data_IF_815311656876
#
_entry.id   IF_815311656876
#
_cell.length_a   1.000
_cell.length_b   1.000
_cell.length_c   1.000
_cell.angle_alpha   90.00
_cell.angle_beta   90.00
_cell.angle_gamma   90.00
#
_symmetry.space_group_name_H-M   'P 1'
#
loop_
_entity.id
_entity.type
_entity.pdbx_description
1 polymer ?
#
# COMPACT_ATOMS: atom_id res chain seq x y z
N UNK A 1 5.66 10.28 -31.76
CA UNK A 1 6.65 10.18 -30.85
C UNK A 1 5.95 9.43 -29.38
N UNK A 2 6.25 8.54 -28.84
CA UNK A 2 5.04 7.82 -27.74
C UNK A 2 5.27 9.19 -26.63
N UNK A 3 3.75 9.63 -26.50
CA UNK A 3 3.50 10.29 -25.62
C UNK A 3 4.16 9.99 -24.06
N UNK A 4 4.39 10.96 -23.33
CA UNK A 4 5.10 10.40 -22.21
C UNK A 4 3.84 11.15 -20.81
N UNK A 5 4.15 10.81 -19.53
CA UNK A 5 3.10 11.40 -18.35
C UNK A 5 3.25 12.55 -17.95
N UNK A 6 2.36 13.21 -18.04
CA UNK A 6 2.63 14.26 -17.47
C UNK A 6 3.10 14.92 -16.06
N UNK A 7 4.14 15.61 -16.13
CA UNK A 7 4.79 15.80 -14.32
C UNK A 7 4.33 17.19 -14.19
N UNK A 8 3.72 17.27 -13.00
CA UNK A 8 3.53 18.44 -12.28
C UNK A 8 4.56 18.58 -11.48
N UNK A 9 4.89 19.99 -11.43
CA UNK A 9 6.20 20.31 -10.69
C UNK A 9 5.66 21.45 -9.49
N UNK A 10 4.47 21.87 -9.58
CA UNK A 10 4.41 23.12 -8.85
C UNK A 10 2.27 22.87 -8.66
N UNK A 11 1.69 23.11 -7.31
CA UNK A 11 0.05 23.39 -7.28
C UNK A 11 -0.40 24.23 -8.37
N UNK A 12 0.57 25.35 -8.93
CA UNK A 12 -0.30 26.19 -9.38
C UNK A 12 -0.11 25.32 -11.19
N UNK A 13 0.85 24.79 -11.61
CA UNK A 13 0.57 23.80 -13.21
C UNK A 13 -0.84 22.94 -13.03
N UNK A 14 -0.57 22.42 -11.55
CA UNK A 14 -1.88 21.18 -11.61
C UNK A 14 -3.30 22.07 -11.85
N UNK A 15 -3.42 23.12 -10.88
CA UNK A 15 -4.69 23.79 -10.95
C UNK A 15 -5.12 24.37 -12.47
N UNK A 16 -3.65 25.30 -12.92
CA UNK A 16 -4.32 25.55 -14.29
C UNK A 16 -4.14 24.28 -15.45
N UNK A 17 -4.16 23.03 -15.23
CA UNK A 17 -4.49 22.09 -15.84
C UNK A 17 -5.83 21.07 -15.63
N UNK A 18 -5.74 21.50 -14.48
CA UNK A 18 -7.20 21.26 -14.05
C UNK A 18 -8.44 21.45 -14.35
N UNK A 19 -8.46 23.67 -15.08
CA UNK A 19 -9.38 24.31 -15.34
C UNK A 19 -9.50 25.15 -13.73
N UNK A 20 -8.84 25.11 -12.99
CA UNK A 20 -9.48 25.49 -11.29
C UNK A 20 -8.56 27.00 -11.02
N UNK A 21 -9.18 27.50 -10.26
CA UNK A 21 -8.81 29.05 -9.81
C UNK A 21 -6.93 28.77 -9.73
N UNK A 22 -6.05 29.35 -8.91
CA UNK A 22 -4.34 29.54 -8.78
C UNK A 22 -4.78 29.50 -7.33
N UNK A 23 -4.22 28.45 -6.32
CA UNK A 23 -3.98 28.61 -5.32
C UNK A 23 -3.79 29.26 -4.46
N UNK A 24 -4.56 29.40 -3.06
CA UNK A 24 -4.29 30.45 -2.66
C UNK A 24 -2.67 30.35 -1.60
N UNK A 25 -2.37 29.12 -1.93
CA UNK A 25 -0.89 29.22 -0.94
C UNK A 25 -0.31 28.07 -2.30
N UNK A 26 1.37 28.65 -2.64
CA UNK A 26 2.13 27.96 -3.50
C UNK A 26 2.49 26.28 -3.50
N UNK A 27 2.53 26.15 -1.48
CA UNK A 27 2.69 24.60 -1.24
C UNK A 27 1.82 23.98 -0.77
N UNK A 28 0.53 24.03 -0.53
CA UNK A 28 -0.56 23.49 -0.14
C UNK A 28 -1.85 23.86 -0.73
N UNK A 29 -3.13 22.83 -1.45
CA UNK A 29 -4.14 23.17 -1.58
C UNK A 29 -5.10 22.19 -1.45
N UNK A 30 -6.26 22.71 -1.07
CA UNK A 30 -7.38 21.79 -0.98
C UNK A 30 -8.10 21.86 -2.51
N UNK A 31 -8.52 20.77 -3.57
CA UNK A 31 -9.53 21.24 -4.92
C UNK A 31 -10.16 20.12 -4.88
N UNK A 32 -11.21 20.61 -5.35
CA UNK A 32 -12.85 19.90 -4.96
C UNK A 32 -12.69 18.75 -6.88
N UNK A 33 -12.06 17.97 -7.11
CA UNK A 33 -11.96 17.41 -8.34
C UNK A 33 -13.17 17.15 -9.36
N UNK A 34 -15.01 16.84 -8.34
CA UNK A 34 -15.66 17.33 -9.63
C UNK A 34 -15.86 18.56 -9.78
N UNK A 35 -15.67 19.51 -9.74
CA UNK A 35 -15.21 20.68 -10.01
C UNK A 35 -14.16 20.71 -11.15
N UNK A 36 -13.58 20.26 -11.37
CA UNK A 36 -11.80 20.19 -12.95
C UNK A 36 -12.53 20.21 -13.86
N UNK A 37 -11.96 20.43 -14.59
CA UNK A 37 -12.17 20.83 -16.11
C UNK A 37 -11.27 20.45 -16.90
N UNK A 38 -10.86 19.22 -17.55
CA UNK A 38 -9.72 19.17 -18.39
C UNK A 38 -10.38 17.50 -19.60
N UNK A 39 -9.96 17.87 -20.12
CA UNK A 39 -9.79 16.43 -21.41
C UNK A 39 -8.69 15.72 -21.08
N UNK A 40 -9.81 14.09 -19.98
CA UNK A 40 -8.99 12.90 -20.03
C UNK A 40 -7.50 12.52 -21.20
N UNK A 41 -7.94 12.72 -22.49
CA UNK A 41 -6.81 12.52 -23.25
C UNK A 41 -5.30 13.50 -23.41
N UNK A 42 -5.61 14.32 -22.50
CA UNK A 42 -4.05 15.09 -22.15
C UNK A 42 -3.26 14.32 -21.35
N UNK A 43 -4.05 13.38 -20.53
CA UNK A 43 -3.37 12.53 -19.02
C UNK A 43 -3.70 11.13 -19.55
N UNK A 44 -3.71 10.88 -21.06
CA UNK A 44 -3.98 9.32 -21.35
C UNK A 44 -2.56 8.51 -21.05
N UNK A 45 -1.31 9.32 -20.88
CA UNK A 45 -0.49 8.35 -20.19
C UNK A 45 0.04 8.62 -18.90
N UNK A 46 -0.96 8.97 -18.34
CA UNK A 46 -1.00 9.64 -16.46
C UNK A 46 -0.20 10.52 -16.49
N UNK A 47 -0.47 10.76 -15.03
CA UNK A 47 0.02 12.04 -14.59
C UNK A 47 1.34 11.51 -13.74
N UNK A 48 2.24 12.51 -13.11
CA UNK A 48 3.19 12.25 -11.83
C UNK A 48 3.42 13.47 -11.51
N UNK A 49 2.79 13.03 -9.70
CA UNK A 49 3.09 14.64 -9.26
C UNK A 49 4.11 14.88 -8.45
N UNK A 50 4.77 15.92 -8.05
CA UNK A 50 6.43 16.22 -7.27
C UNK A 50 5.40 16.32 -5.45
N UNK A 51 4.07 16.28 -5.60
CA UNK A 51 3.77 17.09 -4.30
C UNK A 51 3.03 15.41 -3.75
N UNK A 52 2.62 15.50 -1.97
CA UNK A 52 1.85 14.46 -1.67
C UNK A 52 -0.03 15.04 -2.61
N UNK A 53 -0.60 13.38 -2.54
CA UNK A 53 -2.35 13.84 -2.80
C UNK A 53 -3.11 12.81 -2.33
N UNK A 54 -3.49 13.51 -1.14
CA UNK A 54 -4.70 12.85 -0.70
C UNK A 54 -6.23 12.76 -0.79
N UNK A 55 -6.31 12.29 -1.69
CA UNK A 55 -8.21 12.17 -2.48
C UNK A 55 -8.98 11.62 -1.01
N UNK A 56 -10.24 12.49 -0.99
CA UNK A 56 -11.46 11.45 -0.40
C UNK A 56 -12.09 12.05 -0.75
N UNK A 57 -13.01 11.04 -1.59
CA UNK A 57 -14.09 10.18 -2.33
C UNK A 57 -15.48 10.75 -1.29
N UNK A 58 -16.34 11.77 -1.98
CA UNK A 58 -17.95 11.81 -1.40
C UNK A 58 -18.87 11.20 -1.96
N UNK A 59 -18.92 10.32 -3.32
CA UNK A 59 -19.61 9.94 -3.60
C UNK A 59 -18.59 8.52 -4.34
N UNK A 60 -19.31 7.51 -4.49
CA UNK A 60 -18.79 6.42 -5.66
C UNK A 60 -20.03 5.56 -6.60
N UNK A 61 -20.21 5.57 -7.61
CA UNK A 61 -21.05 5.01 -7.98
C UNK A 61 -20.32 3.84 -9.18
N UNK A 62 -20.33 2.35 -8.37
CA UNK A 62 -19.60 1.59 -9.22
C UNK A 62 -20.02 0.16 -8.43
N UNK A 63 -20.48 -1.39 -8.68
CA UNK A 63 -20.57 -2.48 -8.15
C UNK A 63 -18.88 -2.81 -8.41
N UNK A 64 -18.07 -3.22 -7.28
CA UNK A 64 -17.07 -3.94 -7.53
C UNK A 64 -17.30 -5.37 -7.44
N UNK A 65 -17.32 -6.12 -7.86
CA UNK A 65 -17.31 -7.62 -7.34
C UNK A 65 -16.07 -8.00 -6.84
N UNK A 66 -15.83 -8.70 -5.86
CA UNK A 66 -15.09 -8.80 -5.14
C UNK A 66 -14.92 -10.39 -4.40
N UNK A 67 -14.27 -11.40 -4.73
CA UNK A 67 -14.40 -12.84 -4.46
C UNK A 67 -16.19 -13.17 -4.32
N UNK A 68 -16.79 -14.43 -4.07
CA UNK A 68 -17.87 -14.71 -4.52
C UNK A 68 -18.93 -13.39 -3.88
N UNK A 69 -18.82 -12.27 -3.72
CA UNK A 69 -19.89 -11.82 -3.62
C UNK A 69 -19.72 -10.37 -3.75
N UNK A 70 -20.86 -9.37 -4.17
CA UNK A 70 -21.09 -8.23 -3.66
C UNK A 70 -21.07 -7.63 -2.27
N UNK A 71 -20.15 -6.03 -1.96
CA UNK A 71 -19.94 -6.22 -0.84
C UNK A 71 -20.41 -4.13 -1.13
N UNK A 72 -21.87 -4.10 -0.47
CA UNK A 72 -22.13 -2.76 -0.81
C UNK A 72 -20.98 -1.60 0.04
N UNK A 73 -20.10 -1.16 -0.39
CA UNK A 73 -19.46 -0.10 0.08
C UNK A 73 -19.34 0.66 -1.43
N UNK A 74 -20.51 1.04 -1.82
CA UNK A 74 -20.78 2.29 -2.74
C UNK A 74 -20.87 3.56 -2.68
N UNK A 75 -20.14 3.90 -1.36
CA UNK A 75 -20.07 5.73 -1.01
C UNK A 75 -18.40 5.86 -0.52
N UNK A 76 -17.66 5.70 -1.57
CA UNK A 76 -16.35 6.59 -1.66
C UNK A 76 -15.47 6.35 -0.89
N UNK A 77 -14.28 6.55 -0.47
CA UNK A 77 -13.11 6.40 -0.02
C UNK A 77 -11.82 7.68 0.16
N UNK A 78 -10.74 6.99 0.76
CA UNK A 78 -9.52 7.77 0.73
C UNK A 78 -8.72 6.91 -0.19
N UNK A 79 -7.69 7.82 -1.04
CA UNK A 79 -6.17 7.08 -1.45
C UNK A 79 -5.31 8.49 -1.61
N UNK A 80 -4.07 7.75 -1.13
CA UNK A 80 -2.92 8.54 -0.80
C UNK A 80 -1.42 8.05 -1.73
N UNK A 81 -1.52 9.09 -2.55
CA UNK A 81 -0.18 9.06 -3.41
C UNK A 81 1.01 9.84 -2.96
N UNK A 82 2.28 9.32 -3.20
CA UNK A 82 3.45 9.97 -2.58
C UNK A 82 3.93 10.78 -3.74
N UNK A 83 4.75 11.84 -3.68
CA UNK A 83 5.61 12.40 -5.03
C UNK A 83 6.46 11.72 -6.09
N UNK A 84 6.10 11.44 -6.99
CA UNK A 84 6.92 10.83 -8.13
C UNK A 84 6.12 9.58 -8.95
N UNK A 85 5.26 8.96 -8.28
CA UNK A 85 4.51 8.42 -8.44
C UNK A 85 3.82 8.18 -9.60
N UNK A 86 3.61 7.16 -10.53
CA UNK A 86 2.42 7.22 -11.79
C UNK A 86 1.18 6.99 -11.23
N UNK A 87 0.06 7.93 -11.66
CA UNK A 87 -1.61 7.39 -11.50
C UNK A 87 -1.56 7.74 -13.29
N UNK A 88 -2.74 6.66 -13.23
CA UNK A 88 -3.15 6.76 -14.44
C UNK A 88 -4.34 6.74 -14.21
N UNK A 89 -5.06 7.61 -15.11
CA UNK A 89 -6.37 8.05 -14.58
C UNK A 89 -7.56 7.08 -15.12
N UNK A 90 -7.30 5.89 -15.41
CA UNK A 90 -8.03 4.33 -15.99
C UNK A 90 -8.01 3.94 -14.51
N UNK A 91 -7.13 4.16 -13.34
CA UNK A 91 -7.46 3.86 -12.01
C UNK A 91 -7.87 4.04 -11.19
N UNK A 92 -8.64 5.49 -11.68
CA UNK A 92 -9.34 6.66 -11.27
C UNK A 92 -10.60 6.39 -11.07
N UNK A 93 -11.63 5.49 -11.21
CA UNK A 93 -13.29 5.20 -11.28
C UNK A 93 -13.61 6.72 -11.98
N UNK A 94 -14.45 6.18 -12.66
CA UNK A 94 -15.33 7.64 -13.46
C UNK A 94 -15.97 8.46 -12.79
N UNK A 95 -16.02 8.37 -11.51
CA UNK A 95 -16.79 9.63 -10.58
C UNK A 95 -15.72 10.37 -9.70
N UNK A 96 -15.11 11.57 -9.81
CA UNK A 96 -14.13 12.38 -9.28
C UNK A 96 -15.17 13.18 -8.10
N UNK A 97 -15.90 13.58 -8.11
CA UNK A 97 -16.90 13.71 -6.97
C UNK A 97 -16.10 13.79 -5.62
N UNK A 98 -15.22 14.70 -5.08
CA UNK A 98 -14.38 14.57 -4.08
C UNK A 98 -13.33 15.70 -3.30
N UNK A 99 -12.83 15.40 -2.33
CA UNK A 99 -11.69 16.98 -1.82
C UNK A 99 -10.54 16.05 -2.13
N UNK A 100 -9.35 16.59 -2.93
CA UNK A 100 -8.27 16.73 -2.75
C UNK A 100 -7.47 17.52 -1.83
N UNK A 101 -6.66 16.76 -0.93
CA UNK A 101 -5.12 18.07 -0.47
C UNK A 101 -4.24 17.23 -1.14
N UNK A 102 -3.19 18.53 -2.00
CA UNK A 102 -2.53 18.59 -2.30
C UNK A 102 -0.69 19.08 -1.62
N UNK A 103 -0.28 18.57 -0.97
CA UNK A 103 0.86 19.02 0.02
C UNK A 103 2.54 18.91 -0.68
N UNK A 104 3.33 19.87 -0.97
CA UNK A 104 4.60 20.11 -1.44
C UNK A 104 5.20 19.68 -0.33
N UNK A 105 6.82 19.23 -0.93
CA UNK A 105 7.39 18.44 0.69
C UNK A 105 7.68 19.50 1.63
N UNK A 106 7.77 20.75 0.57
CA UNK A 106 8.51 21.82 0.96
C UNK A 106 7.94 22.78 2.37
N UNK A 107 6.37 22.00 2.24
CA UNK A 107 5.64 22.67 3.23
C UNK A 107 5.59 22.06 4.89
N UNK A 108 6.11 20.90 4.12
CA UNK A 108 6.43 19.95 5.74
C UNK A 108 8.28 19.94 6.23
N UNK A 109 8.91 20.83 5.41
CA UNK A 109 10.19 20.47 5.39
C UNK A 109 11.02 20.73 7.15
N UNK A 110 10.12 22.21 8.00
CA UNK A 110 10.45 22.05 9.00
C UNK A 110 9.66 21.53 10.07
N UNK A 111 9.06 20.55 9.66
CA UNK A 111 8.18 19.88 10.88
C UNK A 111 9.09 18.09 10.65
N UNK A 112 8.46 17.50 11.94
CA UNK A 112 8.80 16.12 12.14
C UNK A 112 8.22 15.23 11.03
N UNK A 113 6.60 15.78 10.11
CA UNK A 113 6.04 15.27 9.30
C UNK A 113 6.91 15.32 8.49
N UNK A 114 8.07 15.55 7.87
CA UNK A 114 9.05 15.87 6.79
C UNK A 114 9.32 14.38 6.66
N UNK A 115 9.60 13.49 7.60
CA UNK A 115 10.62 12.53 7.77
C UNK A 115 9.08 11.44 7.73
N UNK A 116 8.68 11.74 8.94
CA UNK A 116 7.78 11.21 9.50
C UNK A 116 6.26 10.66 8.44
N UNK A 117 5.90 11.70 7.15
CA UNK A 117 5.15 10.95 6.31
C UNK A 117 5.44 9.84 5.53
N UNK A 118 6.99 9.93 5.58
CA UNK A 118 7.29 8.06 4.75
C UNK A 118 6.55 6.78 5.40
N UNK A 119 6.66 7.04 6.86
CA UNK A 119 6.11 5.34 7.51
C UNK A 119 4.98 5.01 7.48
N UNK A 120 4.08 6.17 6.83
CA UNK A 120 2.59 5.54 6.61
C UNK A 120 2.38 4.92 5.21
N UNK A 121 2.30 3.57 5.54
CA UNK A 121 2.33 2.53 4.24
C UNK A 121 1.39 2.64 3.35
N UNK A 122 0.16 3.57 3.83
CA UNK A 122 -0.85 3.61 2.45
C UNK A 122 -0.13 4.44 1.33
N UNK A 123 0.81 5.33 1.34
CA UNK A 123 1.62 6.18 0.70
C UNK A 123 1.85 4.98 -0.62
N UNK A 124 2.38 4.29 -0.25
CA UNK A 124 2.86 3.04 -1.64
C UNK A 124 1.55 2.10 -1.72
N UNK A 125 0.55 2.54 -1.12
CA UNK A 125 -0.40 1.47 -1.94
C UNK A 125 -1.08 1.78 -3.31
N UNK A 126 -1.60 0.85 -4.02
CA UNK A 126 -2.22 0.99 -5.22
C UNK A 126 -3.58 1.93 -5.21
N UNK A 127 -4.74 2.49 -6.12
CA UNK A 127 -6.03 2.85 -5.92
C UNK A 127 -6.81 1.74 -5.78
N UNK A 128 -6.10 0.31 -6.46
CA UNK A 128 -6.88 -0.67 -5.79
C UNK A 128 -7.54 -0.66 -4.57
N UNK A 129 -6.34 0.08 -3.63
CA UNK A 129 -5.92 -0.23 -1.93
C UNK A 129 -6.59 1.17 -1.41
N UNK A 130 -7.78 1.37 -1.81
CA UNK A 130 -8.32 2.44 -1.19
C UNK A 130 -8.92 2.52 0.62
N UNK A 131 -8.71 3.37 1.01
CA UNK A 131 -9.29 2.97 2.26
C UNK A 131 -10.91 3.25 2.38
N UNK A 132 -11.78 2.24 2.74
CA UNK A 132 -12.94 2.66 2.36
C UNK A 132 -13.51 2.72 3.92
N UNK A 133 -14.69 3.87 3.85
CA UNK A 133 -15.29 4.99 5.26
C UNK A 133 -16.42 4.62 5.44
N UNK A 134 -16.82 4.36 6.66
CA UNK A 134 -17.60 3.89 7.23
C UNK A 134 -18.51 6.45 7.56
N UNK A 135 -20.29 6.43 7.31
CA UNK A 135 -20.44 7.60 7.48
C UNK A 135 -19.40 8.03 8.77
N UNK A 136 -19.87 7.61 9.71
CA UNK A 136 -18.95 8.42 10.86
C UNK A 136 -17.60 8.69 10.62
N UNK A 137 -16.84 7.84 9.95
CA UNK A 137 -15.16 8.67 9.55
C UNK A 137 -15.63 9.37 8.25
N UNK A 138 -16.30 9.24 7.23
CA UNK A 138 -16.44 9.98 6.33
C UNK A 138 -16.64 11.67 7.37
N UNK A 139 -17.67 11.66 8.29
CA UNK A 139 -17.78 13.39 8.76
C UNK A 139 -16.83 13.59 9.42
N UNK A 140 -15.70 12.97 9.82
CA UNK A 140 -14.32 13.17 10.73
C UNK A 140 -13.46 13.77 9.86
N UNK A 141 -13.17 12.83 8.94
CA UNK A 141 -12.40 13.30 7.20
C UNK A 141 -12.78 14.39 7.14
N UNK A 142 -14.24 14.80 6.55
CA UNK A 142 -14.50 15.81 6.14
C UNK A 142 -14.66 17.13 6.99
N UNK A 143 -14.62 17.01 8.34
CA UNK A 143 -14.46 17.80 9.30
C UNK A 143 -12.83 18.25 9.20
N UNK A 144 -11.84 17.09 9.27
CA UNK A 144 -10.84 17.78 8.95
C UNK A 144 -10.41 18.21 7.47
N UNK A 145 -10.81 18.49 6.44
CA UNK A 145 -10.73 18.89 5.46
C UNK A 145 -11.16 20.41 5.33
N UNK A 146 -11.93 20.63 5.84
CA UNK A 146 -13.14 21.69 5.97
C UNK A 146 -11.86 22.63 6.75
N UNK A 147 -11.79 22.44 8.05
CA UNK A 147 -10.49 23.38 8.88
C UNK A 147 -9.42 23.41 8.42
N UNK A 148 -9.02 22.61 7.30
CA UNK A 148 -7.63 22.71 7.11
C UNK A 148 -8.00 24.24 5.60
N UNK A 149 -9.09 23.93 5.02
CA UNK A 149 -9.82 24.82 3.93
C UNK A 149 -10.46 26.36 4.94
N UNK A 150 -10.36 26.27 5.83
CA UNK A 150 -11.13 27.73 6.55
C UNK A 150 -9.91 28.37 6.73
N UNK A 151 -8.78 27.73 7.47
CA UNK A 151 -6.83 28.24 8.20
C UNK A 151 -6.93 28.57 6.63
N UNK A 152 -6.44 27.72 5.69
CA UNK A 152 -6.09 28.45 4.17
C UNK A 152 -6.91 29.43 3.65
N UNK A 153 -7.90 30.17 4.13
CA UNK A 153 -8.74 30.75 3.47
C UNK A 153 -8.51 32.52 4.25
N UNK A 154 -8.13 32.58 5.84
CA UNK A 154 -7.94 33.13 6.70
C UNK A 154 -6.80 33.86 6.36
N UNK A 155 -6.50 35.12 7.27
CA UNK A 155 -5.04 35.85 7.11
C UNK A 155 -4.02 35.03 7.60
N UNK A 156 -2.92 34.66 7.13
CA UNK A 156 -2.08 34.09 7.05
C UNK A 156 -1.56 34.91 7.94
N UNK A 157 -0.82 34.01 9.14
CA UNK A 157 0.31 34.65 10.00
C UNK A 157 1.43 33.35 10.84
N UNK A 158 2.05 33.81 11.65
CA UNK A 158 3.08 32.74 12.14
C UNK A 158 2.43 31.44 12.55
N UNK A 159 1.68 31.64 12.91
CA UNK A 159 0.72 30.13 14.00
C UNK A 159 -0.06 29.64 11.98
N UNK A 160 -0.67 29.52 11.20
CA UNK A 160 -1.48 29.34 10.29
C UNK A 160 -0.36 28.10 9.78
N UNK A 161 0.30 27.81 9.52
CA UNK A 161 1.29 26.19 9.22
C UNK A 161 1.67 25.65 10.15
N UNK A 162 1.11 25.66 11.25
CA UNK A 162 1.67 25.08 12.55
C UNK A 162 0.53 23.94 12.90
N UNK A 163 -0.90 25.16 12.98
CA UNK A 163 -2.50 24.66 12.53
C UNK A 163 -2.78 23.88 11.12
N UNK A 164 -2.12 24.09 10.62
CA UNK A 164 -2.53 22.92 9.00
C UNK A 164 -1.53 21.68 9.36
N UNK A 165 -0.42 21.81 9.65
CA UNK A 165 0.36 20.89 9.43
C UNK A 165 -0.24 19.91 11.02
N UNK A 166 -1.01 20.12 12.23
CA UNK A 166 -1.37 19.60 13.35
C UNK A 166 -2.82 19.13 12.59
N UNK A 167 -3.67 19.78 11.68
CA UNK A 167 -4.68 18.90 11.40
C UNK A 167 -4.36 17.64 10.09
N UNK A 168 -3.17 18.15 9.34
CA UNK A 168 -2.85 16.86 8.36
C UNK A 168 -2.43 15.76 9.46
N UNK A 169 -1.81 15.84 10.22
CA UNK A 169 -1.21 14.46 11.20
C UNK A 169 -2.50 13.93 11.57
N UNK A 170 -3.46 14.91 12.35
CA UNK A 170 -4.54 14.30 12.59
C UNK A 170 -5.66 13.53 11.86
N UNK A 171 -5.61 13.55 9.88
CA UNK A 171 -6.07 13.35 9.11
C UNK A 171 -5.09 12.19 9.19
N UNK A 172 -3.86 11.86 8.72
CA UNK A 172 -2.93 10.94 8.83
C UNK A 172 -3.10 9.33 9.91
N UNK A 173 -3.20 9.99 11.16
CA UNK A 173 -3.77 9.42 12.30
C UNK A 173 -5.13 8.88 12.31
N UNK A 174 -5.97 9.47 12.06
CA UNK A 174 -7.33 8.83 11.46
C UNK A 174 -7.46 7.57 10.46
N UNK A 175 -6.71 7.94 8.72
CA UNK A 175 -6.44 7.38 7.81
C UNK A 175 -5.94 5.69 8.71
N UNK A 176 -4.62 5.77 9.42
CA UNK A 176 -3.95 4.32 9.69
C UNK A 176 -5.00 4.15 10.48
N UNK A 177 -5.80 4.23 11.76
CA UNK A 177 -6.93 3.76 12.57
C UNK A 177 -7.88 3.03 11.62
N UNK A 178 -8.62 3.48 10.33
CA UNK A 178 -9.28 3.18 9.28
C UNK A 178 -9.20 1.82 8.68
N UNK A 179 -7.83 2.06 8.41
CA UNK A 179 -6.84 0.67 7.78
C UNK A 179 -6.98 -0.23 8.69
N UNK A 180 -6.04 0.16 9.96
CA UNK A 180 -6.93 -0.83 11.02
C UNK A 180 -7.76 -1.87 10.76
N UNK A 181 -9.08 -0.80 11.07
CA UNK A 181 -10.33 -1.43 11.48
C UNK A 181 -10.57 -2.28 9.76
N UNK A 182 -10.06 -2.20 8.52
CA UNK A 182 -10.85 -2.25 7.41
C UNK A 182 -10.36 -3.67 7.42
N UNK A 183 -8.69 -3.88 8.12
CA UNK A 183 -8.01 -5.41 8.05
C UNK A 183 -9.09 -6.26 8.98
N UNK A 184 -9.39 -5.56 10.14
CA UNK A 184 -10.37 -6.44 10.76
C UNK A 184 -11.65 -6.68 10.64
N UNK A 185 -12.06 -5.93 9.90
CA UNK A 185 -13.67 -5.82 9.25
C UNK A 185 -13.90 -6.90 8.31
N UNK A 186 -12.97 -6.71 7.56
CA UNK A 186 -12.33 -7.61 6.02
C UNK A 186 -12.15 -9.32 6.03
N UNK A 187 -12.35 -9.78 7.19
CA UNK A 187 -11.55 -11.05 7.50
C UNK A 187 -11.88 -12.15 6.20
N UNK A 188 -13.11 -12.39 5.76
CA UNK A 188 -13.18 -13.12 4.63
C UNK A 188 -12.36 -12.61 3.34
N UNK A 189 -12.21 -11.31 3.12
CA UNK A 189 -11.59 -11.05 1.59
C UNK A 189 -10.28 -11.12 1.84
N UNK A 190 -9.11 -10.82 3.72
CA UNK A 190 -8.41 -11.24 4.04
C UNK A 190 -7.67 -12.44 4.08
N UNK A 191 -8.81 -13.08 4.17
CA UNK A 191 -8.51 -14.62 4.47
C UNK A 191 -8.56 -15.65 3.54
N UNK A 192 -9.30 -14.95 2.28
CA UNK A 192 -8.91 -15.27 0.67
C UNK A 192 -8.23 -15.02 0.50
N UNK A 193 -7.40 -13.36 0.41
CA UNK A 193 -5.98 -13.65 -0.18
C UNK A 193 -4.99 -14.17 0.71
N UNK A 194 -4.70 -14.49 1.72
CA UNK A 194 -3.97 -15.38 2.76
C UNK A 194 -4.22 -16.27 2.18
N UNK A 195 -5.30 -17.37 1.75
CA UNK A 195 -5.42 -18.69 1.25
C UNK A 195 -4.62 -18.38 -0.26
N UNK A 196 -5.24 -18.04 -1.36
CA UNK A 196 -4.23 -17.43 -2.33
C UNK A 196 -2.75 -17.53 -2.06
N UNK A 197 -2.36 -16.85 -1.14
CA UNK A 197 -0.74 -16.81 -0.96
C UNK A 197 0.04 -17.66 -0.60
N UNK A 198 -0.88 -18.59 0.49
CA UNK A 198 -0.30 -20.03 1.03
C UNK A 198 -0.40 -21.00 -0.36
N UNK A 199 -1.64 -21.11 -1.13
CA UNK A 199 -1.66 -21.88 -2.79
C UNK A 199 -0.45 -21.67 -3.21
N UNK A 200 0.39 -19.87 -4.03
CA UNK A 200 1.06 -19.66 -4.47
C UNK A 200 2.36 -20.08 -4.15
N UNK A 201 2.47 -19.79 -2.74
CA UNK A 201 3.68 -20.61 -2.33
C UNK A 201 3.96 -21.89 -2.04
N UNK A 202 2.83 -22.94 -1.70
CA UNK A 202 2.80 -24.28 -1.85
C UNK A 202 2.80 -24.91 -2.96
N UNK A 203 2.46 -24.14 -4.25
CA UNK A 203 2.89 -24.34 -5.78
C UNK A 203 4.50 -24.02 -6.51
N UNK A 204 4.72 -23.17 -5.76
CA UNK A 204 6.14 -22.24 -5.59
C UNK A 204 7.28 -23.90 -5.30
N UNK A 205 6.97 -24.30 -4.36
CA UNK A 205 8.26 -25.21 -3.91
C UNK A 205 7.67 -26.53 -4.44
N UNK A 206 6.29 -26.76 -5.05
CA UNK A 206 5.76 -28.42 -5.21
C UNK A 206 6.56 -28.33 -6.68
N UNK A 207 6.47 -27.06 -7.64
CA UNK A 207 6.82 -27.06 -9.18
C UNK A 207 8.14 -27.01 -9.52
N UNK A 208 9.04 -27.27 -8.36
CA UNK A 208 10.70 -27.06 -8.78
C UNK A 208 11.03 -25.86 -9.13
N UNK A 209 9.57 -24.64 -9.46
CA UNK A 209 10.26 -23.66 -9.52
C UNK A 209 11.32 -22.88 -8.71
N UNK A 210 11.45 -23.40 -7.62
CA UNK A 210 12.35 -22.76 -6.88
C UNK A 210 13.98 -22.97 -6.71
N UNK A 211 13.86 -24.40 -7.55
CA UNK A 211 15.14 -24.31 -8.24
C UNK A 211 16.23 -23.69 -9.10
N UNK A 212 15.09 -22.84 -9.70
CA UNK A 212 15.19 -21.99 -11.26
C UNK A 212 15.18 -20.77 -10.68
N UNK A 213 14.81 -20.31 -9.90
CA UNK A 213 14.32 -18.94 -10.10
C UNK A 213 14.30 -18.13 -8.20
N UNK A 214 15.24 -19.11 -7.67
CA UNK A 214 16.04 -19.04 -6.10
C UNK A 214 14.49 -19.01 -4.95
N UNK A 215 14.25 -17.98 -4.16
CA UNK A 215 13.39 -18.04 -3.14
C UNK A 215 12.55 -17.38 -3.34
N UNK A 216 11.36 -17.45 -2.96
CA UNK A 216 9.94 -16.36 -3.52
C UNK A 216 10.46 -14.87 -2.97
N UNK A 217 10.26 -14.02 -3.84
CA UNK A 217 10.36 -12.79 -3.50
C UNK A 217 8.93 -12.40 -3.05
N UNK A 218 8.94 -11.24 -1.63
CA UNK A 218 7.61 -10.38 -1.58
C UNK A 218 6.81 -9.44 -2.65
N UNK A 219 8.21 -8.99 -3.95
CA UNK A 219 7.72 -8.45 -5.03
C UNK A 219 6.48 -9.57 -5.95
N UNK A 220 7.46 -10.44 -5.93
CA UNK A 220 6.91 -11.30 -7.28
C UNK A 220 5.59 -11.87 -6.48
N UNK A 221 5.41 -11.99 -5.56
CA UNK A 221 4.11 -12.22 -4.65
C UNK A 221 2.87 -11.56 -4.67
N UNK A 222 3.34 -10.32 -4.26
CA UNK A 222 2.43 -9.19 -4.12
C UNK A 222 1.76 -8.88 -6.10
N UNK A 223 2.29 -9.14 -6.73
CA UNK A 223 2.12 -8.78 -8.40
C UNK A 223 1.45 -9.73 -8.39
N UNK A 224 1.80 -11.41 -8.33
CA UNK A 224 0.89 -12.13 -8.41
C UNK A 224 -0.42 -12.57 -7.79
N UNK A 225 -0.58 -11.48 -6.48
CA UNK A 225 -1.95 -11.19 -5.71
C UNK A 225 -2.35 -10.53 -6.24
N UNK A 226 -1.89 -9.12 -7.36
CA UNK A 226 -2.06 -8.02 -7.32
C UNK A 226 -2.83 -6.95 -6.62
N UNK A 227 -1.93 -6.98 -5.99
CA UNK A 227 -1.25 -5.86 -4.35
C UNK A 227 0.08 -5.71 -4.29
N UNK A 228 0.05 -4.67 -3.54
CA UNK A 228 1.21 -3.84 -3.21
C UNK A 228 2.01 -4.70 -2.26
N UNK A 229 3.82 -4.29 -2.21
CA UNK A 229 4.40 -5.42 -1.21
C UNK A 229 3.66 -4.78 -0.18
N UNK A 230 3.86 -3.32 0.08
CA UNK A 230 3.70 -2.76 1.61
C UNK A 230 2.30 -3.42 1.91
N UNK A 231 0.85 -3.30 0.91
CA UNK A 231 -0.20 -3.55 1.62
C UNK A 231 -0.29 -5.17 1.73
N UNK A 232 0.49 -6.12 1.63
CA UNK A 232 1.10 -7.68 1.78
C UNK A 232 1.49 -7.88 2.77
N UNK A 233 2.46 -7.14 3.45
CA UNK A 233 3.00 -7.37 4.66
C UNK A 233 2.13 -6.52 5.76
N UNK A 234 1.29 -5.17 5.37
CA UNK A 234 0.58 -4.92 6.32
C UNK A 234 -0.77 -5.43 6.86
N UNK A 235 -1.25 -6.30 5.64
CA UNK A 235 -2.21 -7.05 5.69
C UNK A 235 -1.41 -8.33 6.97
N UNK A 236 -0.53 -9.56 6.62
CA UNK A 236 0.09 -10.22 7.29
C UNK A 236 0.35 -10.09 8.75
N UNK A 237 0.63 -8.87 8.59
CA UNK A 237 1.16 -8.15 10.07
C UNK A 237 0.05 -7.90 10.76
N UNK A 238 -1.36 -7.71 10.35
CA UNK A 238 -2.61 -7.91 11.15
C UNK A 238 -3.04 -9.02 11.10
N UNK A 239 -3.46 -9.74 10.10
CA UNK A 239 -3.82 -11.36 10.47
C UNK A 239 -2.78 -12.26 11.17
N UNK A 240 -1.11 -12.60 11.18
CA UNK A 240 -0.93 -13.75 11.68
C UNK A 240 0.75 -13.06 12.67
N UNK A 241 0.39 -11.55 12.14
CA UNK A 241 1.95 -11.03 12.88
C UNK A 241 3.29 -11.09 12.68
N UNK A 242 3.27 -11.09 11.37
CA UNK A 242 4.47 -11.59 10.71
C UNK A 242 4.33 -10.58 9.51
N UNK A 243 5.51 -9.79 8.77
CA UNK A 243 5.61 -9.00 7.52
C UNK A 243 5.79 -9.95 6.39
N UNK A 244 5.64 -9.94 5.27
CA UNK A 244 5.55 -10.91 4.32
C UNK A 244 6.76 -11.51 4.23
N UNK A 245 8.09 -10.97 4.10
CA UNK A 245 9.03 -11.21 4.41
C UNK A 245 9.30 -12.97 5.36
N UNK A 246 8.66 -12.26 6.63
CA UNK A 246 8.56 -13.06 7.69
C UNK A 246 7.68 -14.21 7.61
N UNK A 247 7.05 -14.14 7.00
CA UNK A 247 5.72 -15.52 6.38
C UNK A 247 6.58 -16.27 5.60
N UNK A 248 6.97 -15.73 4.33
CA UNK A 248 7.75 -16.59 3.50
C UNK A 248 9.20 -17.45 4.61
N UNK A 249 9.53 -16.88 5.20
CA UNK A 249 10.70 -17.55 5.88
C UNK A 249 9.70 -18.76 6.53
N UNK A 250 8.82 -18.38 7.16
CA UNK A 250 8.43 -19.17 7.57
C UNK A 250 7.35 -20.43 7.07
N UNK A 251 7.09 -20.76 5.72
CA UNK A 251 6.74 -21.49 4.79
C UNK A 251 7.82 -21.84 4.35
N UNK A 252 9.02 -21.26 4.24
CA UNK A 252 10.45 -22.16 3.63
C UNK A 252 10.81 -23.51 4.70
N UNK A 253 10.58 -22.70 6.08
CA UNK A 253 11.09 -23.54 7.21
C UNK A 253 10.31 -25.20 7.09
N UNK A 254 8.47 -24.53 7.35
CA UNK A 254 7.58 -25.18 7.57
C UNK A 254 7.96 -26.40 6.21
N UNK A 255 8.44 -26.25 4.95
CA UNK A 255 8.40 -26.88 3.58
C UNK A 255 9.74 -27.69 3.95
N UNK A 256 10.35 -27.17 4.53
CA UNK A 256 11.98 -27.77 4.66
C UNK A 256 11.79 -28.84 5.93
N UNK A 257 11.17 -28.98 6.98
CA UNK A 257 11.17 -29.50 7.83
C UNK A 257 10.22 -31.16 7.03
N UNK A 258 9.05 -30.85 6.43
CA UNK A 258 8.81 -32.05 5.31
C UNK A 258 10.00 -32.31 4.61
N UNK A 259 10.97 -32.06 4.06
CA UNK A 259 11.77 -32.56 3.27
C UNK A 259 12.43 -33.54 4.33
N UNK A 260 13.09 -32.70 5.21
CA UNK A 260 14.19 -33.49 6.10
C UNK A 260 12.93 -34.43 6.61
N UNK A 261 11.84 -35.01 7.26
CA UNK A 261 11.24 -35.39 7.39
C UNK A 261 11.17 -37.05 6.41
N UNK A 262 11.00 -36.79 5.25
CA UNK A 262 11.14 -37.80 4.50
C UNK A 262 12.44 -38.65 4.34
N UNK A 263 13.93 -37.90 4.42
CA UNK A 263 14.74 -38.54 4.53
C UNK A 263 15.61 -38.60 3.38
N UNK A 264 14.93 -38.49 1.91
CA UNK A 264 15.10 -38.78 0.85
C UNK A 264 16.29 -37.65 0.30
N UNK A 265 16.56 -36.76 0.96
CA UNK A 265 17.40 -35.42 0.38
C UNK A 265 19.03 -35.71 1.11
N UNK A 266 19.75 -34.79 0.97
CA UNK A 266 20.91 -34.12 1.85
C UNK A 266 20.25 -32.81 1.99
N UNK A 267 20.93 -32.33 3.28
CA UNK A 267 20.85 -30.84 3.83
C UNK A 267 21.22 -30.02 2.64
N UNK A 268 22.09 -30.65 1.82
CA UNK A 268 22.62 -29.66 0.63
C UNK A 268 21.86 -29.57 -0.75
N UNK A 269 21.29 -30.62 -0.68
CA UNK A 269 19.98 -30.76 -1.83
C UNK A 269 18.63 -30.44 -1.36
N UNK A 270 18.47 -30.15 -0.34
CA UNK A 270 17.25 -29.39 0.50
C UNK A 270 17.36 -28.18 0.25
N UNK A 271 18.49 -27.80 0.40
CA UNK A 271 18.93 -26.15 0.42
C UNK A 271 18.37 -25.53 -0.92
N UNK A 272 19.35 -26.25 -1.88
CA UNK A 272 19.08 -25.93 -3.23
C UNK A 272 17.79 -26.24 -3.98
N UNK A 273 16.78 -27.41 -3.23
CA UNK A 273 15.57 -26.90 -3.71
C UNK A 273 14.36 -26.23 -3.15
N UNK A 274 14.87 -25.86 -1.88
CA UNK A 274 14.25 -24.69 -1.79
C UNK A 274 14.47 -23.01 -2.26
N UNK A 275 15.27 -23.41 -2.76
CA UNK A 275 15.92 -22.07 -3.80
C UNK A 275 17.43 -21.18 -3.07
N UNK A 276 18.03 -21.98 -2.55
CA UNK A 276 18.76 -20.86 -2.20
C UNK A 276 20.56 -21.12 -2.72
N UNK A 277 20.63 -20.29 -2.94
CA UNK A 277 21.97 -20.28 -3.88
C UNK A 277 23.12 -20.66 -3.52
N UNK A 278 22.95 -20.81 -1.84
CA UNK A 278 24.32 -21.34 -0.95
C UNK A 278 23.40 -22.16 0.36
N UNK A 279 23.88 -23.15 1.03
CA UNK A 279 23.45 -24.33 1.78
C UNK A 279 23.62 -23.55 3.54
N UNK A 280 24.95 -22.77 3.55
CA UNK A 280 25.06 -22.18 4.38
C UNK A 280 24.14 -21.36 5.24
N UNK A 281 22.93 -20.30 4.27
CA UNK A 281 22.35 -19.54 3.99
C UNK A 281 21.15 -20.34 5.02
N UNK A 282 20.65 -21.42 4.12
CA UNK A 282 19.82 -22.14 4.63
C UNK A 282 19.81 -22.25 5.91
N UNK A 283 21.30 -23.11 6.47
CA UNK A 283 21.11 -23.53 7.74
C UNK A 283 21.31 -22.07 8.95
N UNK A 284 21.83 -21.21 8.31
CA UNK A 284 21.48 -20.07 9.20
C UNK A 284 20.51 -19.60 9.11
N UNK A 285 19.18 -19.84 8.81
CA UNK A 285 18.11 -19.14 8.61
C UNK A 285 17.05 -20.40 9.52
N UNK A 286 17.17 -21.49 8.97
CA UNK A 286 16.78 -22.71 9.64
C UNK A 286 16.99 -22.69 11.18
N UNK A 287 18.44 -22.42 11.55
CA UNK A 287 18.47 -22.43 13.05
C UNK A 287 18.59 -21.27 13.91
N UNK A 288 18.29 -20.18 13.15
CA UNK A 288 17.91 -18.79 13.79
C UNK A 288 16.12 -18.78 13.88
N UNK A 289 15.23 -19.98 13.25
CA UNK A 289 13.84 -20.33 13.29
C UNK A 289 13.31 -20.68 14.26
N UNK A 290 14.35 -22.31 14.68
CA UNK A 290 14.05 -23.44 14.81
C UNK A 290 14.75 -23.82 16.16
N UNK A 291 16.11 -22.68 16.23
CA UNK A 291 16.96 -23.45 17.48
C UNK A 291 17.79 -24.56 17.26
N UNK A 292 17.50 -25.36 16.11
CA UNK A 292 18.25 -26.34 15.73
C UNK A 292 18.76 -26.05 14.92
N UNK A 293 20.04 -27.07 14.21
CA UNK A 293 20.85 -27.12 12.63
C UNK A 293 19.50 -28.05 12.13
N UNK A 294 20.09 -28.07 10.74
CA UNK A 294 18.61 -28.69 9.80
C UNK A 294 19.20 -30.43 10.34
N UNK A 295 20.91 -30.85 10.77
CA UNK A 295 21.22 -32.22 11.04
C UNK A 295 20.82 -32.24 12.13
N UNK A 296 20.79 -31.56 13.44
CA UNK A 296 20.43 -31.82 14.33
C UNK A 296 18.83 -32.15 14.45
N UNK A 297 17.98 -31.59 14.18
CA UNK A 297 16.58 -31.96 13.72
C UNK A 297 16.29 -33.09 13.02
N UNK A 298 17.23 -33.03 11.98
CA UNK A 298 16.49 -34.90 10.66
C UNK A 298 17.11 -35.70 11.91
N UNK A 299 18.14 -35.31 12.83
CA UNK A 299 18.30 -36.67 14.11
C UNK A 299 17.63 -36.98 14.98
N UNK A 300 16.81 -35.43 14.99
CA UNK A 300 15.89 -35.72 16.25
C UNK A 300 14.77 -36.49 15.95
N UNK A 301 14.14 -36.23 14.55
CA UNK A 301 12.93 -37.39 13.84
C UNK A 301 13.50 -38.69 13.85
N UNK A 302 14.60 -39.29 14.17
CA UNK A 302 15.08 -40.79 13.44
C UNK A 302 15.36 -41.30 15.13
N UNK A 303 14.53 -40.86 16.02
CA UNK A 303 14.42 -41.17 17.34
C UNK A 303 13.43 -41.38 18.35
#
# INVERSE_FOLDING_TARGET
>A
MKKQPVIFNSLSQLHKAMGQPAPSHPLISIMNYGEARFDPKDFEQGIILKFYKISFKTSFSGRLKYGQGYYDFEEGGMSFIAPGQLIRMQDEEANYDGMTLHIHPDFLRTYPLSSGIRHYGYFSYSAAEALYLSEKEKATILSIYRFIQEELSERTDKFSQDVIISQIEVLLNYANRFYDRQFLTRKAVNNDLLTRLEQLLEDYFNDDKSLFTGLPSVNALAESLQVTPRYLSDLLRNLVGLSAQQFIHEKVIEKSKEYLAKDELTIAEIAYHLGFEHPQSFNKLFKSKTSFSPSDYKKSLLN
#
